data_IF_115643738114
#
_entry.id   IF_115643738114
#
_cell.length_a   1.000
_cell.length_b   1.000
_cell.length_c   1.000
_cell.angle_alpha   90.00
_cell.angle_beta   90.00
_cell.angle_gamma   90.00
#
_symmetry.space_group_name_H-M   'P 1'
#
loop_
_entity.id
_entity.type
_entity.pdbx_description
1 polymer ?
#
# COMPACT_ATOMS: atom_id res chain seq x y z
N UNK A 1 -40.04 18.68 -30.51
CA UNK A 1 -39.52 17.80 -29.21
C UNK A 1 -38.83 16.47 -29.57
N UNK A 2 -37.65 16.55 -29.81
CA UNK A 2 -37.27 15.01 -30.00
C UNK A 2 -36.92 13.89 -29.09
N UNK A 3 -37.70 13.05 -29.42
CA UNK A 3 -37.20 11.68 -28.52
C UNK A 3 -35.69 11.26 -28.78
N UNK A 4 -34.82 11.51 -27.69
CA UNK A 4 -33.48 11.04 -27.92
C UNK A 4 -33.34 9.65 -27.48
N UNK A 5 -33.02 8.72 -28.52
CA UNK A 5 -32.77 7.47 -28.69
C UNK A 5 -32.48 6.93 -27.53
N UNK A 6 -33.44 6.16 -26.34
CA UNK A 6 -32.51 5.75 -25.12
C UNK A 6 -32.48 4.33 -25.78
N UNK A 7 -32.28 3.79 -26.67
CA UNK A 7 -31.82 2.59 -26.99
C UNK A 7 -30.49 2.54 -27.49
N UNK A 8 -29.79 3.76 -28.00
CA UNK A 8 -28.39 3.93 -28.26
C UNK A 8 -27.72 3.69 -26.72
N UNK A 9 -28.29 4.48 -25.62
CA UNK A 9 -27.27 4.86 -24.35
C UNK A 9 -27.29 3.00 -23.95
N UNK A 10 -28.45 1.97 -24.10
CA UNK A 10 -28.06 0.93 -23.53
C UNK A 10 -27.59 -0.25 -24.26
N UNK A 11 -27.14 0.31 -25.26
CA UNK A 11 -26.38 -0.56 -26.40
C UNK A 11 -25.04 -0.14 -25.92
N UNK A 12 -24.39 1.25 -25.94
CA UNK A 12 -23.05 1.66 -25.46
C UNK A 12 -23.31 1.34 -23.80
N UNK A 13 -23.63 1.07 -22.98
CA UNK A 13 -23.62 0.39 -21.95
C UNK A 13 -23.19 -0.84 -21.80
N UNK A 14 -23.90 -1.96 -22.30
CA UNK A 14 -23.87 -3.24 -22.95
C UNK A 14 -22.29 -3.32 -23.55
N UNK A 15 -22.02 -2.44 -24.24
CA UNK A 15 -20.82 -2.80 -25.29
C UNK A 15 -19.72 -2.49 -24.26
N UNK A 16 -19.97 -1.48 -23.36
CA UNK A 16 -18.67 -1.22 -22.14
C UNK A 16 -18.64 -2.36 -21.48
N UNK A 17 -19.77 -3.63 -21.55
CA UNK A 17 -19.70 -4.62 -20.57
C UNK A 17 -18.99 -5.78 -21.10
N UNK A 18 -18.70 -5.24 -22.02
CA UNK A 18 -17.58 -6.47 -23.29
C UNK A 18 -16.26 -6.45 -23.67
N UNK A 19 -16.07 -4.79 -23.47
CA UNK A 19 -14.47 -4.61 -23.89
C UNK A 19 -13.93 -4.38 -21.95
N UNK A 20 -12.72 -4.84 -21.96
CA UNK A 20 -12.26 -4.26 -20.80
C UNK A 20 -11.55 -2.91 -21.01
N UNK A 21 -12.09 -2.12 -20.75
CA UNK A 21 -11.71 -0.48 -20.64
C UNK A 21 -10.71 -0.18 -20.00
N UNK A 22 -10.92 -0.51 -18.26
CA UNK A 22 -9.99 0.11 -17.52
C UNK A 22 -8.17 -1.03 -18.15
N UNK A 23 -8.21 -2.10 -18.69
CA UNK A 23 -7.16 -2.55 -18.54
C UNK A 23 -6.55 -2.36 -20.15
N UNK A 24 -7.10 -2.09 -21.32
CA UNK A 24 -7.09 -2.43 -22.84
C UNK A 24 -7.26 -0.99 -23.46
N UNK A 25 -7.95 0.20 -23.25
CA UNK A 25 -8.70 0.89 -23.30
C UNK A 25 -7.93 2.71 -23.16
N UNK A 26 -9.12 2.66 -23.29
CA UNK A 26 -9.27 4.74 -23.53
C UNK A 26 -9.58 5.19 -22.51
N UNK A 27 -10.10 4.47 -21.65
CA UNK A 27 -10.75 5.35 -19.75
C UNK A 27 -9.81 4.51 -18.63
N UNK A 28 -10.31 6.01 -17.83
CA UNK A 28 -8.86 5.57 -16.46
C UNK A 28 -10.01 4.53 -15.54
N UNK A 29 -10.93 5.00 -15.93
CA UNK A 29 -12.34 4.79 -15.05
C UNK A 29 -13.40 4.56 -15.59
N UNK A 30 -12.94 2.71 -15.40
CA UNK A 30 -14.42 1.52 -15.83
C UNK A 30 -14.24 0.17 -15.60
N UNK A 31 -14.72 -0.60 -14.96
CA UNK A 31 -14.75 -1.70 -14.87
C UNK A 31 -13.95 -2.82 -16.15
N UNK A 32 -13.18 -3.77 -15.30
CA UNK A 32 -12.59 -5.04 -16.00
C UNK A 32 -13.87 -6.13 -16.54
N UNK A 33 -13.93 -6.42 -17.52
CA UNK A 33 -14.91 -7.49 -18.15
C UNK A 33 -14.60 -8.85 -18.36
N UNK A 34 -13.27 -9.01 -18.18
CA UNK A 34 -13.10 -10.39 -18.05
C UNK A 34 -13.05 -11.01 -16.44
N UNK A 35 -13.43 -12.25 -16.79
CA UNK A 35 -13.49 -13.64 -15.68
C UNK A 35 -12.50 -13.20 -14.62
N UNK A 36 -12.43 -13.53 -13.46
CA UNK A 36 -11.79 -13.29 -12.23
C UNK A 36 -10.26 -14.30 -12.32
N UNK A 37 -11.04 -15.31 -13.20
CA UNK A 37 -9.70 -16.76 -13.10
C UNK A 37 -9.40 -16.68 -14.83
N UNK A 38 -9.31 -15.21 -15.73
CA UNK A 38 -8.19 -15.27 -16.74
C UNK A 38 -8.28 -13.78 -17.18
N UNK A 39 -7.64 -13.35 -18.38
CA UNK A 39 -6.85 -12.19 -18.72
C UNK A 39 -5.93 -12.06 -18.08
N UNK A 40 -5.82 -10.16 -18.82
CA UNK A 40 -3.85 -10.18 -18.12
C UNK A 40 -4.18 -9.60 -16.70
N UNK A 41 -2.86 -9.27 -16.44
CA UNK A 41 -2.94 -8.91 -14.53
C UNK A 41 -2.16 -7.77 -14.42
N UNK A 42 -3.08 -6.91 -13.99
CA UNK A 42 -2.66 -5.80 -13.19
C UNK A 42 -3.06 -5.39 -12.07
N UNK A 43 -2.61 -4.65 -10.93
CA UNK A 43 -3.41 -4.66 -9.49
C UNK A 43 -4.92 -4.37 -9.42
N UNK A 44 -5.68 -5.06 -9.65
CA UNK A 44 -7.57 -5.01 -9.62
C UNK A 44 -7.67 -4.62 -11.04
N UNK A 45 -7.15 -5.17 -12.32
CA UNK A 45 -7.42 -4.93 -13.21
C UNK A 45 -6.93 -3.20 -14.06
N UNK A 46 -6.39 -2.47 -13.00
CA UNK A 46 -6.51 -0.89 -13.79
C UNK A 46 -5.62 -1.11 -14.50
N UNK A 47 -5.66 -0.39 -15.63
CA UNK A 47 -5.06 -0.01 -16.72
C UNK A 47 -3.49 0.13 -16.59
N UNK A 48 -2.93 -0.61 -16.94
CA UNK A 48 -1.51 -0.77 -17.20
C UNK A 48 -0.64 0.56 -18.19
N UNK A 49 -0.02 1.69 -17.50
CA UNK A 49 -0.13 2.77 -18.27
C UNK A 49 1.33 3.70 -17.34
N UNK A 50 2.40 3.64 -18.32
CA UNK A 50 3.28 4.68 -18.03
C UNK A 50 2.81 6.13 -17.91
N UNK A 51 1.88 6.50 -18.33
CA UNK A 51 1.21 8.09 -19.02
C UNK A 51 0.50 8.50 -17.82
N UNK A 52 0.63 9.37 -17.10
CA UNK A 52 0.48 10.09 -15.73
C UNK A 52 -0.38 11.41 -15.77
N UNK A 53 -1.17 11.15 -17.20
CA UNK A 53 -2.35 12.44 -17.73
C UNK A 53 -3.22 11.97 -16.83
N UNK A 54 -4.23 12.84 -16.42
CA UNK A 54 -5.38 12.64 -15.74
C UNK A 54 -5.47 11.44 -14.57
N UNK A 55 -4.18 11.17 -13.86
CA UNK A 55 -4.25 10.01 -13.00
C UNK A 55 -4.63 10.39 -11.92
N UNK A 56 -5.27 10.38 -11.04
CA UNK A 56 -5.45 10.49 -9.38
C UNK A 56 -4.87 9.73 -8.00
N UNK A 57 -4.37 8.32 -8.88
CA UNK A 57 -3.62 7.33 -8.30
C UNK A 57 -2.78 6.68 -8.80
N UNK A 58 -1.62 6.44 -8.67
CA UNK A 58 -1.19 4.99 -9.31
C UNK A 58 -0.26 3.81 -8.09
N UNK A 59 -0.89 2.79 -8.82
CA UNK A 59 -0.14 1.62 -8.34
C UNK A 59 0.87 1.05 -8.84
N UNK A 60 2.23 1.16 -7.83
CA UNK A 60 3.26 0.93 -8.98
C UNK A 60 4.30 -0.14 -7.65
N UNK A 61 5.16 -0.79 -8.05
CA UNK A 61 6.09 -2.41 -7.47
C UNK A 61 7.33 -1.92 -7.78
N UNK A 62 7.63 -2.34 -6.13
CA UNK A 62 9.07 -2.09 -6.32
C UNK A 62 9.86 -3.26 -6.16
N UNK A 63 10.34 -4.02 -6.85
CA UNK A 63 10.78 -5.82 -6.45
C UNK A 63 12.26 -6.07 -6.21
N UNK A 64 12.03 -5.80 -4.88
CA UNK A 64 13.49 -5.39 -4.24
C UNK A 64 13.57 -6.56 -2.96
N UNK A 65 14.46 -7.33 -2.28
CA UNK A 65 14.64 -7.82 -1.05
C UNK A 65 15.99 -8.18 -0.92
N UNK A 66 16.90 -7.19 -1.32
CA UNK A 66 18.48 -7.89 -0.81
C UNK A 66 18.75 -6.82 0.53
N UNK A 67 17.68 -6.65 1.37
CA UNK A 67 17.79 -5.95 2.71
C UNK A 67 17.26 -6.89 3.89
N UNK A 68 16.57 -7.66 2.80
CA UNK A 68 15.62 -8.73 4.18
C UNK A 68 17.07 -9.59 4.97
N UNK A 69 16.57 -9.90 6.42
CA UNK A 69 17.83 -10.43 7.11
C UNK A 69 17.40 -11.85 7.36
N UNK A 70 16.17 -12.03 6.72
CA UNK A 70 16.11 -13.89 7.01
C UNK A 70 15.83 -14.77 5.76
N UNK A 71 14.27 -14.55 5.51
CA UNK A 71 14.24 -15.48 4.55
C UNK A 71 13.66 -14.07 3.06
N UNK A 72 14.56 -14.84 2.05
CA UNK A 72 14.42 -13.45 1.17
C UNK A 72 13.20 -14.64 0.07
N UNK A 73 12.66 -13.30 -0.62
CA UNK A 73 11.46 -13.60 -1.68
C UNK A 73 10.25 -12.78 -2.14
N UNK A 74 10.75 -11.40 -1.22
CA UNK A 74 9.66 -10.43 -1.03
C UNK A 74 10.28 -9.33 -2.27
N UNK A 75 11.33 -9.56 -3.20
CA UNK A 75 10.79 -9.03 -4.37
C UNK A 75 9.83 -9.71 -5.12
N UNK A 76 8.82 -10.76 -5.35
CA UNK A 76 8.32 -11.33 -6.10
C UNK A 76 6.49 -10.63 -5.51
N UNK A 77 6.59 -10.19 -4.04
CA UNK A 77 5.52 -9.43 -3.81
C UNK A 77 4.57 -8.96 -4.58
N UNK A 78 4.38 -7.84 -5.55
CA UNK A 78 4.21 -7.35 -6.73
C UNK A 78 3.80 -7.57 -7.65
N UNK A 79 4.10 -9.13 -7.99
CA UNK A 79 3.44 -9.76 -8.77
C UNK A 79 2.63 -10.54 -7.91
N UNK A 80 2.62 -10.95 -6.85
CA UNK A 80 1.85 -12.13 -6.41
C UNK A 80 0.59 -11.01 -6.02
N UNK A 81 0.90 -9.99 -5.33
CA UNK A 81 -0.77 -9.01 -4.87
C UNK A 81 -1.08 -8.82 -6.02
N UNK A 82 -0.59 -8.17 -7.36
CA UNK A 82 -1.56 -8.32 -8.82
C UNK A 82 -2.19 -9.28 -8.77
N UNK A 83 -1.79 -10.14 -8.72
CA UNK A 83 -2.51 -11.89 -9.37
C UNK A 83 -3.53 -11.77 -7.96
N UNK A 84 -3.22 -11.65 -6.96
CA UNK A 84 -4.15 -11.93 -6.18
C UNK A 84 -5.35 -10.74 -5.84
N UNK A 85 -5.45 -9.27 -6.36
CA UNK A 85 -5.78 -8.74 -6.49
C UNK A 85 -6.97 -9.09 -7.85
N UNK A 86 -6.79 -9.46 -8.24
CA UNK A 86 -7.84 -9.89 -9.73
C UNK A 86 -9.42 -10.89 -9.54
N UNK A 87 -9.15 -10.97 -8.12
CA UNK A 87 -10.63 -11.80 -7.80
C UNK A 87 -11.95 -10.50 -7.14
N UNK A 88 -10.93 -9.20 -6.84
CA UNK A 88 -11.79 -8.15 -6.54
C UNK A 88 -12.98 -7.64 -7.80
N UNK A 89 -14.11 -8.37 -7.80
CA UNK A 89 -15.34 -7.11 -9.11
C UNK A 89 -15.74 -6.25 -9.12
N UNK A 90 -15.99 -5.56 -10.12
CA UNK A 90 -16.40 -4.85 -9.95
C UNK A 90 -17.83 -3.77 -9.74
N UNK A 91 -18.40 -4.59 -8.85
CA UNK A 91 -19.19 -3.90 -7.86
C UNK A 91 -18.67 -3.37 -7.05
N UNK A 92 -19.32 -2.50 -5.95
CA UNK A 92 -18.73 -2.02 -5.40
C UNK A 92 -18.00 -2.88 -4.23
N UNK A 93 -16.21 -2.42 -4.18
CA UNK A 93 -15.76 -2.93 -3.02
C UNK A 93 -15.81 -3.21 -1.72
N UNK A 94 -16.21 -4.44 -1.07
CA UNK A 94 -16.60 -4.39 0.21
C UNK A 94 -15.58 -3.82 0.98
N UNK A 95 -15.55 -2.63 1.90
CA UNK A 95 -16.41 -2.37 2.53
C UNK A 95 -17.36 -1.12 2.36
N UNK A 96 -16.53 -0.72 1.14
CA UNK A 96 -17.21 1.00 0.45
C UNK A 96 -18.51 0.32 -0.01
N UNK A 97 -19.72 1.64 0.21
CA UNK A 97 -20.68 1.15 -0.59
C UNK A 97 -20.86 1.99 -1.52
N UNK A 98 -19.33 2.11 -2.54
CA UNK A 98 -19.78 2.83 -4.22
C UNK A 98 -18.36 2.29 -4.79
N UNK A 99 -18.29 2.31 -6.20
CA UNK A 99 -17.31 1.99 -6.77
C UNK A 99 -15.94 2.82 -6.94
N UNK A 100 -14.96 2.03 -5.76
CA UNK A 100 -14.11 3.25 -5.86
C UNK A 100 -13.38 4.42 -7.32
N UNK A 101 -13.52 3.07 -8.22
CA UNK A 101 -13.15 3.41 -9.47
C UNK A 101 -14.02 4.07 -10.82
N UNK A 102 -14.95 4.49 -10.57
CA UNK A 102 -16.40 5.59 -11.34
C UNK A 102 -15.91 6.96 -10.27
N UNK A 103 -14.98 7.21 -9.30
CA UNK A 103 -14.77 8.82 -8.86
C UNK A 103 -12.97 8.75 -8.77
N UNK A 104 -12.30 7.36 -9.10
CA UNK A 104 -10.97 7.98 -9.15
C UNK A 104 -10.19 7.29 -10.35
N UNK A 105 -9.17 8.16 -10.98
CA UNK A 105 -8.67 7.71 -12.46
C UNK A 105 -7.09 6.95 -11.47
N UNK A 106 -7.16 5.60 -11.98
CA UNK A 106 -6.14 4.37 -11.04
C UNK A 106 -5.30 4.05 -12.54
N UNK A 107 -4.20 4.15 -12.19
CA UNK A 107 -3.23 2.66 -13.33
C UNK A 107 -2.32 2.43 -12.54
N UNK A 108 -1.97 0.52 -12.86
CA UNK A 108 -1.04 0.06 -12.52
C UNK A 108 0.24 0.65 -13.06
N UNK A 109 1.04 1.24 -12.91
CA UNK A 109 2.16 1.78 -13.40
C UNK A 109 3.46 0.71 -13.51
N UNK A 110 3.72 -0.60 -13.34
CA UNK A 110 4.14 -1.38 -13.42
C UNK A 110 5.24 -1.22 -12.28
N UNK A 111 6.09 -1.71 -12.27
CA UNK A 111 7.14 -2.16 -11.61
C UNK A 111 8.44 -0.70 -11.57
N UNK A 112 9.21 -0.87 -10.10
CA UNK A 112 10.40 0.23 -10.67
C UNK A 112 11.74 -0.34 -11.37
N UNK A 113 12.30 0.40 -11.59
CA UNK A 113 13.69 0.00 -12.71
C UNK A 113 14.62 -0.29 -11.86
N UNK A 114 15.69 -1.05 -11.63
CA UNK A 114 16.55 -1.56 -10.58
C UNK A 114 17.59 -2.04 -10.83
N UNK A 115 18.81 -1.90 -10.77
CA UNK A 115 19.80 -2.39 -11.50
C UNK A 115 20.53 -3.54 -9.87
N UNK A 116 19.89 -4.57 -10.65
CA UNK A 116 19.99 -5.56 -9.29
C UNK A 116 21.40 -6.34 -9.67
N UNK A 117 22.41 -5.65 -9.52
CA UNK A 117 23.95 -5.81 -9.81
C UNK A 117 24.57 -4.97 -8.78
N UNK A 118 23.82 -3.65 -8.69
CA UNK A 118 24.52 -2.47 -7.91
C UNK A 118 23.21 -1.78 -6.69
N UNK A 119 23.20 -2.69 -5.66
CA UNK A 119 21.97 -2.45 -5.00
C UNK A 119 22.22 -1.17 -4.04
N UNK A 120 23.44 -0.23 -4.25
CA UNK A 120 24.05 0.87 -3.01
C UNK A 120 23.59 1.73 -4.25
N UNK A 121 22.77 1.55 -4.92
CA UNK A 121 22.19 3.03 -5.85
C UNK A 121 19.91 2.52 -6.08
N UNK A 122 19.70 1.89 -5.56
CA UNK A 122 18.56 1.24 -5.15
C UNK A 122 18.34 2.51 -4.24
N UNK A 123 18.22 3.12 -3.65
CA UNK A 123 17.54 3.89 -2.68
C UNK A 123 17.30 5.20 -3.65
N UNK A 124 18.52 5.84 -4.30
CA UNK A 124 18.52 6.89 -5.25
C UNK A 124 17.31 6.56 -6.48
N UNK A 125 17.29 5.23 -7.02
CA UNK A 125 16.54 4.73 -8.24
C UNK A 125 14.88 4.92 -7.56
N UNK A 126 14.91 4.46 -6.47
CA UNK A 126 13.59 4.85 -6.24
C UNK A 126 13.10 5.50 -5.45
N UNK A 127 13.93 6.59 -5.31
CA UNK A 127 13.36 7.98 -4.77
C UNK A 127 13.19 9.15 -6.32
N UNK A 128 14.20 8.88 -7.44
CA UNK A 128 13.93 9.42 -8.57
C UNK A 128 12.73 8.90 -9.27
N UNK A 129 12.26 8.04 -9.02
CA UNK A 129 11.46 7.44 -10.08
C UNK A 129 9.70 7.27 -9.10
N UNK A 130 10.08 7.56 -7.79
CA UNK A 130 8.67 8.10 -7.00
C UNK A 130 8.77 9.36 -7.19
N UNK A 131 9.54 10.37 -7.43
CA UNK A 131 9.39 12.00 -7.34
C UNK A 131 8.57 11.98 -9.24
N UNK A 132 9.28 11.18 -10.01
CA UNK A 132 8.36 11.67 -11.21
C UNK A 132 6.88 11.00 -11.70
N UNK A 133 6.21 10.67 -10.02
CA UNK A 133 4.58 9.88 -10.01
C UNK A 133 4.42 11.17 -9.43
N UNK A 134 4.81 11.71 -8.13
CA UNK A 134 4.46 12.51 -7.41
C UNK A 134 4.25 14.20 -7.89
N UNK A 135 5.45 14.09 -8.51
CA UNK A 135 5.42 15.33 -9.50
C UNK A 135 4.12 15.92 -10.17
N UNK A 136 3.54 14.46 -11.00
CA UNK A 136 1.70 14.33 -11.13
C UNK A 136 0.79 15.13 -10.53
N UNK A 137 1.56 15.12 -9.50
CA UNK A 137 0.01 15.05 -8.60
C UNK A 137 -0.67 14.10 -8.01
N UNK A 138 -0.22 13.10 -8.67
CA UNK A 138 -0.87 11.74 -8.44
C UNK A 138 -0.50 10.97 -6.71
N UNK A 139 -1.38 10.70 -5.79
CA UNK A 139 -1.12 9.42 -4.90
C UNK A 139 -0.53 8.18 -5.35
N UNK A 140 0.34 8.21 -4.46
CA UNK A 140 1.52 6.54 -4.39
C UNK A 140 0.83 5.75 -3.80
N UNK A 141 0.59 4.51 -4.16
CA UNK A 141 0.05 3.59 -3.77
C UNK A 141 1.07 2.05 -4.03
N UNK A 142 2.47 1.92 -3.47
CA UNK A 142 3.54 1.12 -3.71
C UNK A 142 3.36 -0.59 -2.83
N UNK A 143 3.79 -1.20 -3.94
CA UNK A 143 3.41 -3.29 -4.31
C UNK A 143 4.99 -3.16 -3.40
N UNK A 144 5.25 -3.44 -2.52
CA UNK A 144 6.70 -3.40 -1.77
C UNK A 144 7.45 -4.96 -2.12
N UNK A 145 8.77 -4.88 -2.06
CA UNK A 145 9.41 -6.27 -1.71
C UNK A 145 9.70 -6.32 -0.10
N UNK A 146 10.75 -5.68 0.15
CA UNK A 146 11.26 -5.69 1.77
C UNK A 146 10.82 -4.55 2.05
N UNK A 147 10.98 -4.18 3.50
CA UNK A 147 10.29 -2.93 4.19
C UNK A 147 11.55 -1.89 4.03
N UNK A 148 12.77 -2.16 3.31
CA UNK A 148 13.71 -0.97 3.40
C UNK A 148 13.02 0.34 2.15
N UNK A 149 12.59 -0.84 1.20
CA UNK A 149 12.10 0.24 0.13
C UNK A 149 10.96 1.82 0.55
N UNK A 150 10.20 1.86 2.16
CA UNK A 150 10.10 2.59 2.75
C UNK A 150 10.47 3.85 2.66
N UNK A 151 12.20 3.67 3.34
CA UNK A 151 13.19 4.75 3.56
C UNK A 151 13.00 6.00 2.43
N UNK A 152 13.54 5.20 0.83
CA UNK A 152 13.47 6.28 -0.12
C UNK A 152 11.99 6.85 -0.77
N UNK A 153 10.66 6.35 -0.60
CA UNK A 153 9.83 6.98 -0.34
C UNK A 153 9.46 7.60 0.60
N UNK A 154 9.60 7.71 1.34
CA UNK A 154 9.97 8.68 2.79
C UNK A 154 10.68 9.92 2.53
N UNK A 155 11.42 10.12 1.90
CA UNK A 155 12.35 11.05 1.18
C UNK A 155 11.74 11.61 -0.20
N UNK A 156 11.06 11.23 -0.61
CA UNK A 156 10.58 11.81 -1.87
C UNK A 156 9.14 12.01 -1.82
N UNK A 157 8.30 11.41 -0.80
CA UNK A 157 7.36 12.30 0.01
C UNK A 157 7.63 13.61 0.82
N UNK A 158 8.57 13.32 1.76
CA UNK A 158 8.96 14.49 2.44
C UNK A 158 9.85 16.01 1.98
N UNK A 159 10.42 15.41 0.96
CA UNK A 159 10.27 16.53 -0.07
C UNK A 159 9.27 17.32 -0.53
N UNK A 160 7.94 17.20 -0.69
CA UNK A 160 6.65 17.93 -1.46
C UNK A 160 5.80 18.02 0.34
N UNK A 161 5.71 17.43 0.83
CA UNK A 161 4.44 18.04 2.54
C UNK A 161 5.91 18.35 3.26
N UNK A 162 7.22 18.00 3.62
CA UNK A 162 7.71 18.32 5.06
C UNK A 162 7.81 17.04 5.53
N UNK A 163 8.57 17.10 6.93
CA UNK A 163 7.89 16.18 7.62
C UNK A 163 6.61 15.25 7.80
N UNK A 164 6.90 13.78 7.43
CA UNK A 164 5.46 13.39 7.90
C UNK A 164 5.38 12.61 8.79
N UNK A 165 4.06 12.45 9.60
CA UNK A 165 3.48 11.26 10.29
C UNK A 165 4.18 9.95 9.89
N UNK A 166 4.34 8.61 10.06
CA UNK A 166 4.37 7.50 9.70
C UNK A 166 3.45 6.94 10.70
N UNK A 167 2.33 6.05 9.43
CA UNK A 167 1.82 5.02 10.49
C UNK A 167 2.03 3.86 10.16
N UNK A 168 2.91 3.01 10.93
CA UNK A 168 3.36 1.62 10.76
C UNK A 168 2.45 0.63 11.52
N UNK A 169 2.25 0.20 10.45
CA UNK A 169 1.85 -1.62 10.97
C UNK A 169 2.56 -2.29 10.67
N UNK A 170 3.35 -3.29 11.60
CA UNK A 170 4.06 -4.36 11.83
C UNK A 170 3.97 -5.18 12.68
N UNK A 171 4.95 -5.65 12.89
CA UNK A 171 5.59 -6.74 14.22
C UNK A 171 6.69 -6.13 14.87
N UNK A 172 7.81 -5.55 13.71
CA UNK A 172 9.03 -4.75 14.20
C UNK A 172 8.70 -3.36 14.42
N UNK A 173 9.98 -2.91 15.21
CA UNK A 173 9.79 -1.29 14.87
C UNK A 173 10.76 -0.72 14.29
N UNK A 174 11.75 -1.84 13.22
CA UNK A 174 12.49 -1.19 11.97
C UNK A 174 13.18 0.00 12.66
N UNK A 175 13.82 -0.05 13.44
CA UNK A 175 14.38 1.28 14.57
C UNK A 175 15.60 0.66 14.85
N UNK A 176 16.08 -0.78 14.30
CA UNK A 176 17.64 -0.87 14.20
C UNK A 176 18.65 -0.39 13.95
N UNK A 177 19.82 -0.02 14.81
CA UNK A 177 21.01 1.03 14.38
C UNK A 177 21.40 0.28 13.00
N UNK A 178 21.81 1.11 12.48
CA UNK A 178 23.06 0.82 10.85
C UNK A 178 23.61 1.89 11.44
N UNK A 179 24.99 2.05 10.47
CA UNK A 179 25.63 2.73 9.85
C UNK A 179 25.46 3.51 8.57
N UNK A 180 24.48 3.54 8.66
CA UNK A 180 23.85 4.23 6.89
C UNK A 180 24.67 3.49 5.66
N UNK A 181 25.21 2.47 6.09
CA UNK A 181 26.24 1.39 4.83
C UNK A 181 25.72 0.80 4.56
N UNK A 182 24.80 0.19 5.18
CA UNK A 182 23.94 -1.15 4.81
C UNK A 182 22.73 -0.90 4.58
N UNK A 183 22.12 -1.99 3.28
CA UNK A 183 20.92 -1.88 3.15
C UNK A 183 20.19 -3.04 3.81
N UNK A 184 18.89 -2.18 4.67
CA UNK A 184 18.62 -3.16 5.80
C UNK A 184 17.16 -2.64 6.31
N UNK A 185 16.20 -3.54 5.82
CA UNK A 185 15.05 -3.58 6.57
C UNK A 185 14.60 -3.52 8.04
N UNK A 186 14.84 -3.77 8.82
CA UNK A 186 14.82 -3.46 10.15
C UNK A 186 15.27 -1.62 10.67
N UNK A 187 16.14 -1.38 9.42
CA UNK A 187 16.67 0.10 10.14
C UNK A 187 15.89 1.40 9.64
N UNK A 188 14.81 1.09 8.57
CA UNK A 188 14.46 2.23 7.52
C UNK A 188 14.10 3.56 8.58
N UNK A 189 13.29 3.14 9.51
CA UNK A 189 12.67 4.01 10.51
C UNK A 189 14.17 4.94 11.25
N UNK A 190 14.73 4.34 12.07
CA UNK A 190 15.50 4.94 12.30
C UNK A 190 16.39 5.74 11.45
N UNK A 191 16.95 5.87 10.19
CA UNK A 191 16.91 6.29 9.16
C UNK A 191 16.17 7.40 9.13
N UNK A 192 15.06 7.19 8.67
CA UNK A 192 13.79 8.66 8.84
C UNK A 192 14.04 9.29 9.32
N UNK A 193 14.13 8.91 11.01
CA UNK A 193 14.39 9.96 12.13
C UNK A 193 15.35 11.00 11.59
N UNK A 194 16.65 9.85 11.44
CA UNK A 194 18.18 10.78 11.55
C UNK A 194 17.58 11.90 10.57
N UNK A 195 17.56 11.30 9.26
CA UNK A 195 16.78 12.49 8.05
C UNK A 195 16.42 13.36 8.16
N UNK A 196 15.17 13.55 8.89
CA UNK A 196 14.39 14.57 9.65
C UNK A 196 13.56 14.52 8.52
N UNK A 197 12.78 13.26 7.96
CA UNK A 197 11.87 13.29 6.88
C UNK A 197 10.53 12.48 7.47
N UNK A 198 10.71 11.95 8.96
CA UNK A 198 9.50 12.04 9.55
C UNK A 198 9.27 12.71 10.99
N UNK A 199 7.92 12.91 11.80
CA UNK A 199 7.93 13.23 12.97
C UNK A 199 7.60 12.60 13.80
N UNK A 200 8.80 11.84 14.93
CA UNK A 200 8.87 10.94 15.68
C UNK A 200 7.52 10.84 16.66
N UNK A 201 7.08 12.42 17.43
CA UNK A 201 6.00 12.76 17.97
C UNK A 201 4.87 12.43 17.49
N UNK A 202 4.52 12.34 16.10
CA UNK A 202 3.47 11.98 15.49
C UNK A 202 3.08 10.94 14.66
N UNK A 203 4.48 10.20 15.18
CA UNK A 203 4.10 8.70 14.50
C UNK A 203 3.88 7.63 15.29
N UNK A 204 3.49 6.49 15.05
CA UNK A 204 2.34 5.52 15.42
C UNK A 204 2.96 4.08 14.98
N UNK A 205 3.45 3.12 15.59
CA UNK A 205 3.35 2.02 15.26
C UNK A 205 2.51 0.84 15.97
N UNK A 206 2.01 -0.58 15.33
CA UNK A 206 0.72 -0.76 15.58
C UNK A 206 1.02 -2.50 15.22
N UNK A 207 1.15 -3.27 16.42
CA UNK A 207 1.10 -4.78 16.20
C UNK A 207 2.54 -4.73 16.99
N UNK A 208 3.56 -4.26 17.21
CA UNK A 208 4.74 -4.21 17.56
C UNK A 208 4.49 -5.37 18.64
N UNK A 209 5.63 -6.41 18.46
CA UNK A 209 5.67 -8.28 19.15
C UNK A 209 7.61 -7.91 19.17
N UNK A 210 8.48 -7.49 18.84
CA UNK A 210 9.75 -6.87 18.97
C UNK A 210 10.30 -6.41 19.54
N UNK A 211 11.65 -6.23 20.05
CA UNK A 211 12.15 -5.21 20.35
C UNK A 211 13.45 -4.38 20.27
N UNK A 212 13.57 -3.42 19.60
CA UNK A 212 14.42 -2.32 18.96
C UNK A 212 14.98 -1.81 20.13
N UNK A 213 16.51 -1.97 20.12
CA UNK A 213 17.22 -0.58 21.32
C UNK A 213 16.76 0.76 21.71
N UNK A 214 15.60 1.53 20.28
CA UNK A 214 15.59 2.66 20.71
C UNK A 214 13.85 2.85 19.76
N UNK A 215 13.07 3.61 20.23
CA UNK A 215 11.97 3.97 19.53
C UNK A 215 11.48 5.20 19.36
N UNK A 216 13.13 6.26 19.20
CA UNK A 216 12.58 7.47 19.18
C UNK A 216 11.81 8.14 19.18
N UNK A 217 10.77 8.10 20.48
CA UNK A 217 9.45 8.90 21.05
C UNK A 217 8.69 8.24 20.04
N UNK A 218 8.56 7.47 19.49
CA UNK A 218 7.48 6.53 18.35
C UNK A 218 6.45 6.42 19.44
N UNK A 219 5.38 6.39 18.91
CA UNK A 219 3.75 5.72 20.02
C UNK A 219 4.05 4.31 19.38
N UNK A 220 4.37 3.37 20.47
CA UNK A 220 3.98 1.92 20.24
C UNK A 220 2.64 1.53 20.55
N UNK A 221 2.02 0.25 19.62
CA UNK A 221 1.25 0.18 20.65
C UNK A 221 1.48 -1.46 20.19
N UNK A 222 1.40 -2.70 21.33
CA UNK A 222 2.21 -3.54 21.20
C UNK A 222 1.42 -4.82 20.61
N UNK A 223 1.26 -5.87 20.28
CA UNK A 223 0.44 -6.85 19.81
C UNK A 223 -0.24 -7.24 20.93
N UNK A 224 0.20 -8.06 22.15
CA UNK A 224 -0.55 -8.12 22.84
C UNK A 224 -1.49 -6.44 23.63
N UNK A 225 -1.59 -5.72 23.70
CA UNK A 225 -2.41 -4.22 24.04
C UNK A 225 -3.67 -4.64 22.88
N UNK A 226 -2.91 -4.62 21.62
CA UNK A 226 -3.75 -5.04 19.98
C UNK A 226 -5.16 -5.93 20.20
N UNK A 227 -5.09 -6.84 21.04
CA UNK A 227 -5.37 -8.00 21.58
C UNK A 227 -6.56 -7.59 21.81
N UNK A 228 -6.36 -6.54 23.15
CA UNK A 228 -7.29 -6.33 24.41
C UNK A 228 -8.18 -5.18 23.70
N UNK A 229 -7.87 -4.02 22.58
CA UNK A 229 -8.17 -3.16 22.21
C UNK A 229 -9.29 -3.73 21.30
N UNK A 230 -10.41 -3.14 21.06
CA UNK A 230 -11.22 -2.74 19.76
C UNK A 230 -11.01 -1.91 18.24
N UNK A 231 -11.51 -2.78 17.49
CA UNK A 231 -10.72 -1.36 16.21
C UNK A 231 -11.21 -0.48 15.86
N UNK A 232 -12.15 0.06 16.89
CA UNK A 232 -12.96 1.49 17.12
C UNK A 232 -11.82 2.11 17.99
N UNK A 233 -11.27 1.80 19.00
CA UNK A 233 -10.26 2.16 20.28
C UNK A 233 -9.02 2.16 19.16
N UNK A 234 -8.46 1.48 18.77
CA UNK A 234 -7.19 1.63 17.62
C UNK A 234 -7.45 2.68 16.42
N UNK A 235 -8.17 2.49 16.24
CA UNK A 235 -8.40 3.89 14.82
C UNK A 235 -8.66 5.28 15.15
N UNK A 236 -8.99 5.23 16.89
CA UNK A 236 -9.34 6.54 17.40
C UNK A 236 -7.88 6.85 18.20
N UNK A 237 -6.97 5.96 18.70
CA UNK A 237 -5.45 6.25 18.94
C UNK A 237 -4.73 6.72 17.83
N UNK A 238 -4.85 5.61 17.00
CA UNK A 238 -4.35 6.67 15.62
C UNK A 238 -4.65 7.59 14.97
N UNK A 239 -5.75 8.04 15.19
CA UNK A 239 -6.46 9.29 14.30
C UNK A 239 -6.04 10.35 15.39
N UNK A 240 -6.59 10.06 16.67
CA UNK A 240 -6.03 11.34 18.05
C UNK A 240 -4.65 11.74 18.00
N UNK A 241 -3.47 10.56 17.73
CA UNK A 241 -2.00 10.71 18.03
C UNK A 241 -1.80 11.72 16.80
N UNK A 242 -1.76 10.96 15.65
CA UNK A 242 -1.70 11.75 14.02
C UNK A 242 -2.47 13.18 13.88
N UNK A 243 -3.66 13.25 14.29
CA UNK A 243 -4.64 14.63 14.21
C UNK A 243 -4.38 15.06 12.48
N UNK A 244 -4.38 15.94 12.61
CA UNK A 244 -4.45 16.67 11.08
C UNK A 244 -2.81 16.85 10.82
N UNK A 245 -2.04 16.15 11.10
CA UNK A 245 -0.36 16.10 10.34
C UNK A 245 -0.61 15.03 8.82
N UNK A 246 0.50 15.67 8.00
CA UNK A 246 0.42 14.62 6.22
C UNK A 246 1.08 13.42 7.13
N UNK A 247 0.65 12.15 6.59
CA UNK A 247 1.25 10.95 7.11
C UNK A 247 1.67 10.13 5.64
N UNK A 248 2.15 9.07 6.05
CA UNK A 248 2.92 8.36 5.19
C UNK A 248 1.73 6.78 6.06
N UNK A 249 1.51 6.34 5.41
CA UNK A 249 1.05 4.69 5.67
C UNK A 249 1.71 3.66 5.15
N UNK A 250 2.56 2.78 5.98
CA UNK A 250 3.43 2.17 5.54
C UNK A 250 2.69 0.85 6.52
N UNK A 251 2.39 -0.56 5.51
CA UNK A 251 1.63 -1.49 5.87
C UNK A 251 2.86 -2.90 5.76
N UNK A 252 3.91 -3.78 6.96
CA UNK A 252 4.29 -4.70 6.68
C UNK A 252 3.35 -5.96 7.07
N UNK A 253 3.54 -6.80 6.20
CA UNK A 253 2.36 -7.76 5.85
C UNK A 253 2.49 -9.14 7.31
N UNK A 254 4.00 -8.50 7.80
CA UNK A 254 3.66 -9.16 9.05
C UNK A 254 3.23 -8.66 10.44
N UNK A 255 2.93 -7.50 9.73
CA UNK A 255 1.71 -7.40 11.48
C UNK A 255 0.89 -8.15 11.34
N UNK A 256 0.56 -8.99 10.43
CA UNK A 256 -0.85 -9.84 10.87
C UNK A 256 0.10 -11.57 11.61
N UNK A 257 -0.86 -12.18 12.20
CA UNK A 257 -0.48 -13.08 12.96
C UNK A 257 0.06 -14.39 11.60
N UNK A 258 0.95 -15.05 11.65
CA UNK A 258 1.13 -16.13 10.76
C UNK A 258 0.63 -17.19 10.31
N UNK A 259 -0.72 -16.93 11.23
CA UNK A 259 -1.90 -17.89 10.70
C UNK A 259 -2.56 -17.19 9.72
N UNK A 260 -3.09 -15.73 9.32
CA UNK A 260 -3.28 -14.82 8.18
C UNK A 260 -2.93 -14.98 7.15
N UNK A 261 -1.58 -14.37 7.43
CA UNK A 261 -0.10 -14.08 6.38
C UNK A 261 0.90 -15.30 6.97
N UNK A 262 1.37 -16.21 6.67
CA UNK A 262 2.33 -17.37 6.69
C UNK A 262 3.82 -16.53 5.60
N UNK A 263 3.14 -16.04 4.21
CA UNK A 263 3.80 -15.68 3.36
C UNK A 263 4.78 -14.38 3.56
N UNK A 264 6.31 -14.29 4.79
CA UNK A 264 6.53 -13.58 4.73
C UNK A 264 8.06 -13.66 5.36
N UNK A 265 8.76 -12.64 5.37
CA UNK A 265 10.19 -12.71 5.34
C UNK A 265 10.64 -13.24 7.18
N UNK A 266 10.03 -12.39 7.97
CA UNK A 266 10.27 -12.36 9.20
C UNK A 266 8.93 -12.45 10.24
N UNK A 267 8.27 -13.46 10.09
CA UNK A 267 6.95 -13.45 10.81
C UNK A 267 7.16 -13.68 12.09
N UNK A 268 6.31 -13.17 12.92
CA UNK A 268 6.08 -13.25 14.40
C UNK A 268 4.87 -13.83 14.90
N UNK A 269 4.88 -14.52 15.78
CA UNK A 269 3.24 -15.37 16.35
C UNK A 269 2.72 -13.97 17.61
N UNK A 270 1.55 -14.20 17.54
CA UNK A 270 0.50 -13.15 18.42
C UNK A 270 0.05 -11.63 17.76
N UNK A 271 0.52 -11.96 16.31
CA UNK A 271 -0.54 -10.78 15.94
C UNK A 271 -1.62 -10.76 15.59
N UNK A 272 -2.40 -9.39 14.91
CA UNK A 272 -3.59 -9.64 14.94
C UNK A 272 -4.39 -10.37 13.86
N UNK A 273 -5.67 -10.70 13.98
CA UNK A 273 -6.37 -11.10 12.70
C UNK A 273 -6.14 -10.42 11.53
N UNK A 274 -6.90 -10.52 10.05
CA UNK A 274 -6.73 -10.16 8.97
C UNK A 274 -8.12 -9.20 9.31
N UNK A 275 -9.04 -9.75 9.44
CA UNK A 275 -10.47 -8.84 10.13
C UNK A 275 -10.00 -7.95 11.22
N UNK A 276 -9.52 -7.60 12.09
CA UNK A 276 -9.56 -6.85 12.93
C UNK A 276 -8.67 -6.06 11.99
N UNK A 277 -7.37 -5.79 11.56
CA UNK A 277 -6.82 -4.97 10.88
C UNK A 277 -7.60 -4.49 9.69
N UNK A 278 -8.47 -5.26 9.14
CA UNK A 278 -8.96 -4.34 7.91
C UNK A 278 -9.91 -3.57 8.73
N UNK A 279 -10.94 -3.62 9.94
CA UNK A 279 -11.67 -3.11 10.44
C UNK A 279 -11.16 -1.62 10.99
N UNK A 280 -9.78 -1.67 11.10
CA UNK A 280 -8.88 -0.68 11.87
C UNK A 280 -8.73 0.23 10.74
N UNK A 281 -8.28 -0.20 9.47
CA UNK A 281 -7.95 0.74 8.44
C UNK A 281 -9.52 1.27 7.63
N UNK A 282 -10.47 0.48 7.58
CA UNK A 282 -12.02 0.97 7.22
C UNK A 282 -12.17 2.56 8.23
N UNK A 283 -11.81 2.68 9.32
CA UNK A 283 -11.77 3.55 9.98
C UNK A 283 -10.85 4.96 10.09
N UNK A 284 -10.08 4.68 9.40
CA UNK A 284 -9.14 5.71 9.24
C UNK A 284 -9.08 7.05 8.14
N UNK A 285 -9.98 7.31 7.55
CA UNK A 285 -10.15 8.16 6.58
C UNK A 285 -10.55 9.35 7.04
N UNK A 286 -10.05 9.78 8.37
CA UNK A 286 -9.66 10.89 8.98
C UNK A 286 -8.34 11.27 8.47
N UNK A 287 -7.54 10.55 8.40
CA UNK A 287 -5.61 10.80 8.29
C UNK A 287 -5.69 11.43 6.84
N UNK A 288 -4.62 12.48 6.76
CA UNK A 288 -4.21 12.99 5.97
C UNK A 288 -3.21 12.10 5.22
N UNK A 289 -3.23 10.63 4.35
CA UNK A 289 -2.56 9.94 3.73
C UNK A 289 -1.92 10.55 2.57
N UNK A 290 -0.79 10.79 2.63
CA UNK A 290 -0.11 11.49 1.21
C UNK A 290 0.49 10.17 0.79
N UNK A 291 0.94 9.23 1.11
CA UNK A 291 1.13 8.07 0.24
C UNK A 291 1.21 6.69 1.36
N UNK A 292 1.17 5.43 0.19
CA UNK A 292 1.22 4.28 1.11
C UNK A 292 1.65 3.43 0.60
N UNK A 293 2.17 2.23 1.42
CA UNK A 293 2.72 1.11 0.55
C UNK A 293 2.12 0.02 1.77
N UNK A 294 2.66 -1.47 0.83
CA UNK A 294 2.56 -2.77 1.48
C UNK A 294 3.40 -3.37 1.23
N UNK A 295 4.19 -3.90 2.21
CA UNK A 295 5.48 -4.34 2.02
C UNK A 295 5.79 -5.98 2.33
N UNK A 296 7.16 -6.42 2.09
CA UNK A 296 7.34 -8.14 3.20
C UNK A 296 6.71 -9.39 1.99
N UNK A 297 5.31 -9.30 1.72
CA UNK A 297 5.17 -10.31 1.09
C UNK A 297 5.80 -11.18 0.76
N UNK A 298 6.73 -12.32 0.69
CA UNK A 298 7.22 -13.67 0.44
C UNK A 298 6.63 -14.74 -0.12
N UNK A 299 6.16 -14.69 -1.58
CA UNK A 299 5.01 -16.09 -1.80
C UNK A 299 5.60 -17.32 -1.33
N UNK A 300 6.62 -17.31 -1.56
CA UNK A 300 7.41 -18.56 -1.70
C UNK A 300 7.40 -19.41 -0.15
N UNK A 301 6.98 -18.24 0.52
CA UNK A 301 6.12 -19.13 2.10
C UNK A 301 5.00 -19.13 2.07
N UNK A 302 4.15 -18.39 1.21
CA UNK A 302 2.42 -18.26 1.26
C UNK A 302 1.79 -19.69 1.10
N UNK A 303 0.56 -19.82 1.80
CA UNK A 303 0.05 -21.20 1.26
C UNK A 303 -1.73 -20.55 1.13
N UNK A 304 -1.65 -21.44 -0.74
CA UNK A 304 -3.01 -20.98 -1.31
C UNK A 304 -3.42 -19.22 -1.26
N UNK A 305 -2.59 -18.45 -1.77
CA UNK A 305 -1.89 -17.18 -1.48
C UNK A 305 -2.56 -16.41 -1.07
N UNK A 306 -2.91 -16.93 0.77
CA UNK A 306 -3.24 -16.61 1.58
C UNK A 306 -2.96 -15.16 1.89
N UNK A 307 -1.85 -14.63 2.24
CA UNK A 307 -0.86 -13.29 2.37
C UNK A 307 -1.00 -12.69 1.02
N UNK A 308 -0.93 -13.20 -0.25
CA UNK A 308 -1.02 -12.34 -1.39
C UNK A 308 -2.58 -11.87 -1.30
N UNK A 309 -3.64 -12.59 -0.83
CA UNK A 309 -4.94 -12.07 -0.57
C UNK A 309 -5.06 -10.85 0.48
N UNK A 310 -4.49 -11.35 1.41
CA UNK A 310 -4.56 -9.86 2.86
C UNK A 310 -3.98 -8.85 2.20
N UNK A 311 -2.55 -8.69 1.46
CA UNK A 311 -2.28 -7.63 1.00
C UNK A 311 -2.99 -6.78 -0.12
N UNK A 312 -3.12 -7.46 -0.89
CA UNK A 312 -4.08 -7.27 -1.95
C UNK A 312 -5.44 -6.47 -0.95
N UNK A 313 -6.09 -7.11 -0.05
CA UNK A 313 -7.55 -6.54 0.03
C UNK A 313 -6.65 -5.16 0.68
N UNK A 314 -5.39 -5.27 2.15
CA UNK A 314 -4.68 -3.85 2.53
C UNK A 314 -4.75 -2.87 1.74
N UNK A 315 -4.07 -2.78 0.39
CA UNK A 315 -3.87 -2.40 -0.67
C UNK A 315 -5.17 -1.64 -1.13
N UNK A 316 -6.44 -2.18 -1.29
CA UNK A 316 -7.65 -1.40 -1.68
C UNK A 316 -7.99 -0.91 -0.67
N UNK A 317 -8.01 -1.36 1.03
CA UNK A 317 -8.46 -0.52 1.53
C UNK A 317 -7.87 0.59 1.58
N UNK A 318 -6.34 0.67 1.26
CA UNK A 318 -5.46 2.16 0.95
C UNK A 318 -6.04 3.22 -0.13
N UNK A 319 -6.75 2.11 -1.30
CA UNK A 319 -7.21 2.99 -2.07
C UNK A 319 -8.69 3.54 -2.17
N UNK A 320 -9.35 3.24 -1.00
CA UNK A 320 -10.72 3.22 -0.40
C UNK A 320 -10.15 4.58 0.59
N UNK A 321 -9.50 4.86 1.21
CA UNK A 321 -9.03 5.61 1.97
C UNK A 321 -8.71 7.21 1.55
N UNK A 322 -7.77 6.45 0.10
CA UNK A 322 -7.64 7.97 -0.83
C UNK A 322 -9.31 8.10 -1.39
N UNK A 323 -9.80 7.21 -1.83
CA UNK A 323 -11.07 7.90 -2.70
C UNK A 323 -12.18 8.22 -1.56
N UNK A 324 -12.14 8.31 -0.24
CA UNK A 324 -13.04 8.87 0.65
C UNK A 324 -12.48 10.45 0.38
N UNK A 325 -11.43 10.65 0.47
CA UNK A 325 -10.78 11.55 0.66
C UNK A 325 -10.69 12.53 -0.78
N UNK A 326 -10.92 12.08 -1.17
CA UNK A 326 -11.33 13.03 -3.02
C UNK A 326 -12.28 13.74 -2.69
N UNK A 327 -13.54 12.68 -2.42
CA UNK A 327 -14.96 13.09 -2.10
C UNK A 327 -14.98 14.20 -1.04
N UNK A 328 -14.10 14.33 -0.43
CA UNK A 328 -14.54 15.35 0.89
C UNK A 328 -13.66 16.64 0.70
N UNK A 329 -13.11 17.14 -0.79
CA UNK A 329 -12.77 17.97 -1.40
C UNK A 329 -13.62 18.60 -2.15
#
# INVERSE_FOLDING_TARGET
MKRRDTANLKDAVMASKTIDHAFTAQSLTSAASDPTFAGALSFMRRRFSKDLTDVDTVVWGIPFDAAASNRPGARFGPQAIRRASAIFDNDPQYPFSRDLFAEMAVIDYGDCLLDYGNHQDTPGSIEAQARTILDADAFLLTLGGDHFITWPLLKAHAALHGPLALVQFDAHQDTWFDDNRRIDHGSFVARAVRDGIIDPARSIQVGIRTHAPDDFGIRLVHGYELEEMTAAEVSRLILDHVGGHPAYLTFDIDCLDPAFAPGTGTPVAGGPSSAKILSVLHRLGGLDVRGADVVEVAPAYDHADVTAIAAATVAMYMLGLRAERLSAR
#
